data_IF_341613778405
#
_entry.id   IF_341613778405
#
_cell.length_a   1.000
_cell.length_b   1.000
_cell.length_c   1.000
_cell.angle_alpha   90.00
_cell.angle_beta   90.00
_cell.angle_gamma   90.00
#
_symmetry.space_group_name_H-M   'P 1'
#
loop_
_entity.id
_entity.type
_entity.pdbx_description
1 polymer ?
#
# COMPACT_ATOMS: atom_id res chain seq x y z
N UNK A 1 -0.24 28.18 -16.11
CA UNK A 1 0.41 27.37 -15.34
C UNK A 1 -0.75 27.05 -14.63
N UNK A 2 -1.88 26.03 -15.32
CA UNK A 2 -3.25 26.15 -14.32
C UNK A 2 -3.08 25.33 -13.44
N UNK A 3 -3.89 26.08 -11.78
CA UNK A 3 -3.63 25.88 -10.54
C UNK A 3 -4.61 23.80 -10.76
N UNK A 4 -3.69 22.79 -10.35
CA UNK A 4 -4.51 21.78 -9.90
C UNK A 4 -5.45 21.69 -9.02
N UNK A 5 -5.87 22.87 -8.44
CA UNK A 5 -7.36 22.94 -7.27
C UNK A 5 -8.19 23.21 -7.77
N UNK A 6 -8.46 24.13 -8.59
CA UNK A 6 -9.76 23.89 -9.26
C UNK A 6 -10.54 22.79 -9.88
N UNK A 7 -9.59 21.70 -10.31
CA UNK A 7 -10.28 20.41 -11.03
C UNK A 7 -11.24 19.91 -9.72
N UNK A 8 -10.94 19.99 -8.43
CA UNK A 8 -11.39 19.53 -7.58
C UNK A 8 -13.33 20.22 -7.01
N UNK A 9 -13.03 21.28 -7.71
CA UNK A 9 -14.24 21.75 -7.10
C UNK A 9 -15.43 21.90 -8.02
N UNK A 10 -15.55 21.44 -9.27
CA UNK A 10 -16.29 21.65 -10.53
C UNK A 10 -16.92 20.22 -10.40
N UNK A 11 -16.90 19.33 -10.37
CA UNK A 11 -17.53 17.44 -10.04
C UNK A 11 -18.44 17.29 -8.91
N UNK A 12 -19.00 18.32 -8.08
CA UNK A 12 -19.94 17.99 -6.64
C UNK A 12 -21.34 18.15 -7.55
N UNK A 13 -21.64 18.69 -8.62
CA UNK A 13 -22.93 19.26 -8.10
C UNK A 13 -23.42 19.09 -9.97
N UNK A 14 -23.79 18.33 -10.51
CA UNK A 14 -24.20 17.37 -11.81
C UNK A 14 -25.38 15.55 -11.29
N UNK A 15 -25.79 15.95 -10.72
CA UNK A 15 -27.38 14.73 -11.26
C UNK A 15 -27.18 13.12 -11.04
N UNK A 16 -27.96 12.46 -10.00
CA UNK A 16 -28.70 12.16 -9.85
C UNK A 16 -29.93 11.68 -11.39
N UNK A 17 -29.76 10.29 -11.89
CA UNK A 17 -30.75 9.18 -12.04
C UNK A 17 -30.35 8.37 -12.55
N UNK A 18 -31.38 7.34 -12.43
CA UNK A 18 -30.87 6.22 -12.57
C UNK A 18 -30.68 5.26 -13.88
N UNK A 19 -30.51 4.01 -14.43
CA UNK A 19 -31.88 3.50 -14.09
C UNK A 19 -31.37 1.40 -13.57
N UNK A 20 -32.18 1.46 -13.17
CA UNK A 20 -32.32 -0.40 -12.12
C UNK A 20 -31.99 -1.97 -13.09
N UNK A 21 -30.48 -2.60 -12.31
CA UNK A 21 -30.51 -3.90 -12.75
C UNK A 21 -31.42 -4.60 -13.00
N UNK A 22 -31.85 -5.65 -13.73
CA UNK A 22 -32.31 -7.13 -14.34
C UNK A 22 -31.88 -7.92 -13.61
N UNK A 23 -32.21 -8.91 -12.75
CA UNK A 23 -31.64 -10.09 -12.90
C UNK A 23 -31.69 -11.25 -14.07
N UNK A 24 -30.64 -10.95 -14.68
CA UNK A 24 -29.83 -11.93 -15.74
C UNK A 24 -29.12 -13.21 -15.68
N UNK A 25 -29.89 -14.14 -15.05
CA UNK A 25 -28.85 -15.70 -14.97
C UNK A 25 -27.17 -15.68 -15.85
N UNK A 26 -26.50 -15.92 -15.01
CA UNK A 26 -25.24 -16.77 -15.60
C UNK A 26 -24.93 -18.05 -15.17
N UNK A 27 -25.64 -18.82 -16.25
CA UNK A 27 -25.20 -20.45 -16.17
C UNK A 27 -23.88 -20.36 -17.10
N UNK A 28 -22.94 -20.40 -16.73
CA UNK A 28 -21.37 -20.79 -17.41
C UNK A 28 -20.35 -21.29 -16.67
N UNK A 29 -19.60 -23.06 -17.15
CA UNK A 29 -19.48 -24.03 -16.85
C UNK A 29 -17.76 -23.12 -16.40
N UNK A 30 -17.33 -23.71 -14.76
CA UNK A 30 -16.06 -22.89 -14.62
C UNK A 30 -15.00 -23.94 -15.32
N UNK A 31 -14.48 -23.31 -15.97
CA UNK A 31 -12.75 -23.94 -16.52
C UNK A 31 -12.15 -23.22 -15.40
N UNK A 32 -11.43 -23.85 -14.54
CA UNK A 32 -10.86 -23.80 -13.51
C UNK A 32 -9.12 -22.90 -14.01
N UNK A 33 -9.30 -21.80 -14.49
CA UNK A 33 -7.48 -21.21 -15.36
C UNK A 33 -6.65 -21.49 -14.60
N UNK A 34 -5.52 -22.04 -15.29
CA UNK A 34 -3.65 -22.04 -14.75
C UNK A 34 -3.82 -20.49 -13.70
N UNK A 35 -2.96 -20.73 -12.96
CA UNK A 35 -2.86 -19.62 -11.94
C UNK A 35 -1.95 -18.56 -12.32
N UNK A 36 -2.16 -17.88 -13.11
CA UNK A 36 -1.78 -16.69 -13.75
C UNK A 36 -0.51 -16.12 -12.52
N UNK A 37 0.43 -15.73 -12.74
CA UNK A 37 1.42 -15.29 -12.16
C UNK A 37 1.02 -13.59 -12.18
N UNK A 38 0.26 -12.85 -11.17
CA UNK A 38 0.08 -11.62 -10.69
C UNK A 38 1.11 -10.82 -10.24
N UNK A 39 1.92 -10.00 -11.32
CA UNK A 39 2.43 -9.17 -11.22
C UNK A 39 2.08 -8.19 -9.67
N UNK A 40 2.80 -7.90 -9.52
CA UNK A 40 3.21 -6.76 -7.98
C UNK A 40 3.31 -5.57 -8.49
N UNK A 41 1.94 -4.68 -9.10
CA UNK A 41 2.54 -3.14 -8.77
C UNK A 41 2.86 -2.40 -7.92
N UNK A 42 3.44 -1.44 -7.99
CA UNK A 42 3.65 -0.09 -7.06
C UNK A 42 2.93 0.43 -6.60
N UNK A 43 2.64 1.07 -5.57
CA UNK A 43 1.43 2.60 -5.20
C UNK A 43 1.42 3.23 -5.92
N UNK A 44 2.49 4.11 -6.71
CA UNK A 44 2.46 4.75 -7.89
C UNK A 44 1.71 4.33 -8.91
N UNK A 45 2.16 3.13 -9.78
CA UNK A 45 1.22 2.50 -10.91
C UNK A 45 -0.47 2.29 -10.29
N UNK A 46 -0.59 2.04 -9.28
CA UNK A 46 -1.44 1.42 -8.35
C UNK A 46 -2.85 2.87 -8.34
N UNK A 47 -2.13 3.84 -8.00
CA UNK A 47 -2.64 5.17 -8.06
C UNK A 47 -2.80 5.99 -9.50
N UNK A 48 -1.57 6.10 -10.14
CA UNK A 48 -2.32 6.31 -11.99
C UNK A 48 -3.04 5.50 -12.39
N UNK A 49 -3.72 4.50 -12.74
CA UNK A 49 -4.67 3.75 -12.67
C UNK A 49 -6.00 4.20 -12.03
N UNK A 50 -5.99 4.13 -10.69
CA UNK A 50 -7.59 5.07 -10.36
C UNK A 50 -7.29 6.11 -11.03
N UNK A 51 -6.89 7.35 -11.09
CA UNK A 51 -6.68 8.06 -11.51
C UNK A 51 -7.14 8.64 -13.22
N UNK A 52 -6.49 7.55 -14.06
CA UNK A 52 -7.18 7.10 -15.20
C UNK A 52 -8.73 6.57 -15.02
N UNK A 53 -9.03 5.49 -14.41
CA UNK A 53 -10.13 5.50 -14.14
C UNK A 53 -11.72 6.85 -14.07
N UNK A 54 -11.13 7.25 -12.75
CA UNK A 54 -11.75 8.17 -12.45
C UNK A 54 -12.12 9.34 -13.84
N UNK A 55 -10.66 9.47 -14.11
CA UNK A 55 -10.88 10.74 -15.40
C UNK A 55 -12.01 10.21 -16.58
N UNK A 56 -12.39 8.51 -16.92
CA UNK A 56 -13.52 8.23 -17.27
C UNK A 56 -13.47 8.32 -18.98
N UNK A 57 -12.14 8.62 -19.31
CA UNK A 57 -11.60 8.29 -20.89
C UNK A 57 -11.66 7.06 -21.53
N UNK A 58 -11.19 6.02 -20.64
CA UNK A 58 -10.77 4.59 -21.49
C UNK A 58 -11.79 3.49 -20.49
N UNK A 59 -12.57 3.08 -20.87
CA UNK A 59 -12.53 1.68 -20.67
C UNK A 59 -12.17 1.23 -19.62
N UNK A 60 -12.89 0.59 -18.82
CA UNK A 60 -11.83 -0.52 -17.69
C UNK A 60 -10.57 -1.29 -18.36
N UNK A 61 -11.74 -2.40 -19.14
CA UNK A 61 -10.59 -2.82 -19.37
C UNK A 61 -9.83 -2.79 -20.42
N UNK A 62 -9.10 -1.54 -21.42
CA UNK A 62 -8.18 -0.62 -21.85
C UNK A 62 -7.47 -0.53 -21.21
N UNK A 63 -7.79 0.20 -19.84
CA UNK A 63 -6.74 0.46 -18.36
C UNK A 63 -6.39 -1.14 -17.69
N UNK A 64 -7.05 -1.81 -17.82
CA UNK A 64 -6.30 -2.93 -17.14
C UNK A 64 -5.26 -4.10 -18.27
N UNK A 65 -5.48 -3.55 -19.38
CA UNK A 65 -4.66 -4.17 -20.25
C UNK A 65 -3.67 -3.16 -20.71
N UNK A 66 -3.31 -1.99 -20.79
CA UNK A 66 -2.14 -0.80 -20.87
C UNK A 66 -1.51 -1.21 -19.38
N UNK A 67 -2.03 -1.69 -17.91
CA UNK A 67 -1.63 -1.34 -17.15
C UNK A 67 -0.88 -3.22 -16.75
N UNK A 68 -1.41 -4.19 -17.39
CA UNK A 68 -0.88 -5.33 -17.65
C UNK A 68 -1.00 -6.08 -16.66
N UNK A 69 -2.48 -5.67 -16.48
CA UNK A 69 -3.59 -6.50 -14.86
C UNK A 69 -4.66 -7.01 -15.23
N UNK A 70 -5.30 -7.99 -14.82
CA UNK A 70 -6.63 -8.32 -14.87
C UNK A 70 -7.39 -7.45 -14.44
N UNK A 71 -8.45 -7.28 -15.01
CA UNK A 71 -10.10 -6.22 -14.52
C UNK A 71 -10.45 -6.68 -13.25
N UNK A 72 -10.18 -7.54 -12.52
CA UNK A 72 -10.84 -7.52 -11.22
C UNK A 72 -9.82 -7.17 -10.22
N UNK A 73 -7.97 -7.70 -10.72
CA UNK A 73 -7.36 -6.71 -9.64
C UNK A 73 -7.53 -5.14 -9.74
N UNK A 74 -7.87 -4.62 -10.98
CA UNK A 74 -8.50 -3.03 -11.32
C UNK A 74 -9.62 -2.89 -10.23
N UNK A 75 -10.61 -3.54 -9.98
CA UNK A 75 -11.52 -3.60 -9.72
C UNK A 75 -11.44 -3.62 -8.48
N UNK A 76 -10.20 -4.11 -7.61
CA UNK A 76 -10.09 -4.34 -6.58
C UNK A 76 -9.42 -3.13 -6.31
N UNK A 77 -8.25 -2.24 -6.78
CA UNK A 77 -7.98 -1.52 -6.80
C UNK A 77 -8.67 0.19 -6.32
N UNK A 78 -9.65 -0.17 -7.15
CA UNK A 78 -10.92 0.64 -7.27
C UNK A 78 -11.46 0.80 -6.23
N UNK A 79 -11.98 -0.38 -5.31
CA UNK A 79 -12.27 -0.42 -4.09
C UNK A 79 -11.51 -0.11 -2.89
N UNK A 80 -10.16 -0.10 -3.42
CA UNK A 80 -9.48 0.25 -2.16
C UNK A 80 -8.64 1.24 -2.25
N UNK A 81 -9.58 2.10 -3.02
CA UNK A 81 -9.00 3.69 -4.04
C UNK A 81 -8.23 5.02 -2.47
N UNK A 82 -9.13 4.84 -1.36
CA UNK A 82 -9.17 5.54 -0.15
C UNK A 82 -7.70 5.18 0.43
N UNK A 83 -6.91 4.13 0.67
CA UNK A 83 -5.97 3.62 1.15
C UNK A 83 -4.73 3.66 0.71
N UNK A 84 -5.22 3.53 -0.41
CA UNK A 84 -3.81 3.55 -1.48
C UNK A 84 -3.55 5.14 -2.14
N UNK A 85 -4.69 6.29 -2.23
CA UNK A 85 -4.62 7.89 -2.06
C UNK A 85 -3.85 8.34 -0.44
N UNK A 86 -4.53 7.91 0.51
CA UNK A 86 -4.08 8.15 1.18
C UNK A 86 -2.51 8.21 2.22
N UNK A 87 -2.29 6.38 1.56
CA UNK A 87 -0.87 6.33 1.84
C UNK A 87 0.16 6.66 0.51
N UNK A 88 -0.53 7.00 -0.53
CA UNK A 88 0.34 8.04 -1.64
C UNK A 88 0.85 9.76 -0.83
N UNK A 89 -0.42 9.99 -0.18
CA UNK A 89 -0.31 11.27 0.04
C UNK A 89 0.48 11.44 1.71
N UNK A 90 0.44 10.57 2.05
CA UNK A 90 0.99 10.42 3.60
C UNK A 90 2.46 10.35 3.79
N UNK A 91 3.32 9.84 2.22
CA UNK A 91 4.65 10.02 2.12
C UNK A 91 5.45 8.72 2.74
N UNK A 92 4.77 8.18 3.47
CA UNK A 92 5.07 6.87 4.21
C UNK A 92 5.54 5.83 3.61
N UNK A 93 5.41 6.10 2.15
CA UNK A 93 6.00 5.20 1.41
C UNK A 93 6.76 5.36 0.35
N UNK A 94 7.92 5.19 -0.06
CA UNK A 94 8.87 5.04 -1.48
C UNK A 94 7.59 4.65 -2.28
N UNK A 95 7.68 5.33 -3.48
CA UNK A 95 6.78 5.14 -4.39
C UNK A 95 7.07 4.01 -5.20
N UNK A 96 8.05 3.31 -5.05
CA UNK A 96 8.71 2.28 -5.50
C UNK A 96 8.12 0.97 -4.72
N UNK A 97 7.41 1.16 -3.56
CA UNK A 97 7.52 -0.20 -2.46
C UNK A 97 5.99 -0.52 -3.21
N UNK A 98 5.81 -1.89 -3.29
CA UNK A 98 4.60 -2.96 -3.94
C UNK A 98 3.62 -3.12 -3.33
N UNK A 99 3.73 -3.20 -1.89
CA UNK A 99 2.98 -3.39 -0.81
C UNK A 99 3.18 -2.88 0.73
N UNK A 100 1.75 -2.05 1.21
CA UNK A 100 2.48 -1.99 2.67
C UNK A 100 2.34 -3.08 3.10
N UNK A 101 3.86 -3.26 4.51
CA UNK A 101 3.39 -4.13 5.26
C UNK A 101 3.11 -3.72 6.35
N UNK A 102 2.33 -4.09 7.11
CA UNK A 102 1.68 -3.58 8.64
C UNK A 102 3.29 -4.47 9.43
N UNK A 103 3.95 -3.59 10.62
CA UNK A 103 5.07 -3.73 11.48
C UNK A 103 4.37 -4.81 12.74
N UNK A 104 5.00 -5.83 12.95
CA UNK A 104 3.87 -6.51 14.52
C UNK A 104 4.17 -5.76 15.36
N UNK A 105 5.20 -4.45 15.56
CA UNK A 105 5.36 -3.81 16.69
C UNK A 105 5.79 -2.32 16.20
N UNK A 106 4.62 -1.34 16.00
CA UNK A 106 4.82 -0.50 14.84
C UNK A 106 5.45 0.54 15.43
N UNK A 107 5.19 0.56 17.28
CA UNK A 107 6.47 2.06 17.63
C UNK A 107 7.54 1.15 18.36
N UNK A 108 7.98 0.30 18.40
CA UNK A 108 9.38 -0.50 18.72
C UNK A 108 10.22 0.15 16.79
N UNK A 109 9.20 -0.71 15.77
CA UNK A 109 10.48 -0.67 15.14
C UNK A 109 10.18 0.85 14.26
N UNK A 110 9.56 1.91 14.26
CA UNK A 110 9.65 3.41 14.33
C UNK A 110 10.90 4.11 15.27
N UNK A 111 10.69 3.36 16.50
CA UNK A 111 12.15 4.15 17.05
C UNK A 111 13.12 3.27 16.73
N UNK A 112 13.07 1.92 16.50
CA UNK A 112 14.60 1.47 15.78
C UNK A 112 14.90 2.26 14.56
N UNK A 113 14.11 2.62 13.51
CA UNK A 113 14.24 2.93 12.43
C UNK A 113 14.82 4.33 12.34
N UNK A 114 14.28 4.96 13.65
CA UNK A 114 14.83 6.34 13.63
C UNK A 114 16.51 6.57 14.34
N UNK A 115 16.07 5.60 15.61
CA UNK A 115 17.69 5.05 15.65
C UNK A 115 18.85 4.88 13.79
N UNK A 116 18.86 3.69 13.92
CA UNK A 116 19.33 3.48 12.63
C UNK A 116 19.46 4.71 11.50
N UNK A 117 18.67 5.33 11.31
CA UNK A 117 19.14 6.61 10.76
C UNK A 117 20.04 7.26 11.25
N UNK A 118 19.62 7.68 12.43
CA UNK A 118 20.75 8.59 13.04
C UNK A 118 21.93 7.85 13.02
N UNK A 119 22.14 7.12 13.73
CA UNK A 119 23.30 6.73 13.34
C UNK A 119 24.35 5.69 11.87
N UNK A 120 23.55 5.75 10.64
CA UNK A 120 23.90 6.01 9.29
C UNK A 120 24.65 7.07 9.03
N UNK A 121 23.71 8.34 9.84
CA UNK A 121 24.08 9.96 9.86
C UNK A 121 25.52 10.53 10.55
N UNK A 122 25.65 9.10 11.65
CA UNK A 122 27.00 9.76 12.39
C UNK A 122 28.18 8.52 11.84
N UNK A 123 27.67 7.59 11.05
CA UNK A 123 29.18 6.80 10.11
C UNK A 123 29.22 5.61 10.85
N UNK A 124 28.40 5.68 12.34
CA UNK A 124 28.59 4.33 13.21
C UNK A 124 27.62 3.68 12.76
N UNK A 125 27.56 2.16 11.95
CA UNK A 125 26.81 0.98 11.95
C UNK A 125 26.67 0.19 13.54
N UNK A 126 25.06 0.47 13.46
CA UNK A 126 24.83 -0.44 14.59
C UNK A 126 24.96 -1.85 14.66
N UNK A 127 25.61 -2.84 15.02
CA UNK A 127 25.75 -4.13 15.35
C UNK A 127 24.48 -4.70 16.11
N UNK A 128 23.96 -6.05 14.98
CA UNK A 128 23.04 -6.40 15.07
C UNK A 128 22.55 -6.61 17.13
N UNK A 129 23.91 -7.14 17.55
CA UNK A 129 23.64 -7.14 19.03
C UNK A 129 22.91 -5.91 19.91
N UNK A 130 23.75 -4.68 19.27
CA UNK A 130 23.36 -3.45 19.59
C UNK A 130 21.76 -2.72 19.49
N UNK A 131 21.31 -3.46 18.27
CA UNK A 131 19.78 -3.04 17.90
C UNK A 131 19.15 -3.93 18.71
N UNK A 132 19.05 -5.55 18.97
CA UNK A 132 18.46 -6.00 19.89
C UNK A 132 17.90 -5.82 20.91
N UNK A 133 19.23 -5.18 21.61
CA UNK A 133 19.39 -4.48 23.52
C UNK A 133 18.57 -3.49 23.27
N UNK A 134 18.68 -2.23 22.52
CA UNK A 134 17.72 -1.24 22.09
C UNK A 134 16.20 -2.08 21.68
N UNK A 135 15.99 -2.78 20.92
CA UNK A 135 14.46 -3.21 20.66
C UNK A 135 14.18 -3.51 22.28
N UNK A 136 14.73 -4.09 23.21
CA UNK A 136 14.06 -4.56 24.30
C UNK A 136 13.94 -3.67 24.89
N UNK A 137 14.89 -2.66 25.42
CA UNK A 137 14.83 -1.71 26.41
C UNK A 137 13.40 -0.80 25.80
N UNK A 138 13.42 -0.62 24.33
CA UNK A 138 12.03 -0.08 23.83
C UNK A 138 10.76 -0.95 23.50
N UNK A 139 10.69 -2.15 23.69
CA UNK A 139 9.56 -2.88 24.50
C UNK A 139 9.69 -2.58 25.68
N UNK A 140 10.33 -2.76 26.88
CA UNK A 140 10.01 -2.20 27.90
C UNK A 140 9.55 -1.42 28.13
N UNK A 141 9.86 -0.22 27.84
CA UNK A 141 9.70 1.48 27.99
C UNK A 141 8.23 1.66 27.86
N UNK A 142 7.46 0.89 26.78
CA UNK A 142 6.22 0.65 26.11
C UNK A 142 5.32 -0.56 26.69
N UNK A 143 5.75 -0.78 27.99
CA UNK A 143 5.25 -2.10 28.30
C UNK A 143 4.43 -3.40 27.61
N UNK A 144 5.43 -3.78 26.88
CA UNK A 144 5.31 -5.11 26.02
C UNK A 144 6.10 -5.88 27.03
N UNK A 145 5.76 -7.09 27.39
CA UNK A 145 5.98 -8.10 27.98
C UNK A 145 7.18 -8.75 26.99
N UNK A 146 8.35 -9.19 27.84
CA UNK A 146 9.55 -9.90 27.06
C UNK A 146 8.62 -11.10 26.45
N UNK A 147 7.98 -11.81 26.49
CA UNK A 147 6.83 -12.78 26.27
C UNK A 147 6.15 -12.53 24.88
N UNK A 148 6.01 -11.49 24.64
CA UNK A 148 5.48 -10.94 23.02
C UNK A 148 6.25 -10.66 22.20
N UNK A 149 7.38 -9.74 22.69
CA UNK A 149 8.28 -9.78 22.11
C UNK A 149 9.63 -10.42 22.20
N UNK A 150 9.82 -10.92 20.71
CA UNK A 150 10.95 -11.74 20.64
C UNK A 150 11.68 -10.85 19.14
N UNK A 151 12.59 -10.46 19.62
CA UNK A 151 13.73 -10.07 18.26
C UNK A 151 13.90 -11.35 17.43
N UNK A 152 13.90 -12.05 16.95
CA UNK A 152 13.93 -12.97 15.82
C UNK A 152 14.90 -12.18 14.84
N UNK A 153 16.03 -13.29 14.73
CA UNK A 153 16.98 -12.86 13.55
C UNK A 153 16.37 -12.45 12.16
N UNK A 154 15.16 -13.08 11.51
CA UNK A 154 14.25 -12.68 10.24
C UNK A 154 13.76 -11.33 10.37
N UNK A 155 13.04 -10.61 12.10
CA UNK A 155 12.42 -9.88 12.38
C UNK A 155 13.12 -8.35 12.41
N UNK A 156 14.72 -8.30 13.12
CA UNK A 156 15.68 -7.88 13.14
C UNK A 156 15.93 -7.03 11.48
N UNK A 157 16.37 -8.61 10.76
CA UNK A 157 16.73 -8.08 9.58
C UNK A 157 15.57 -7.16 8.53
N UNK A 158 14.19 -7.80 8.78
CA UNK A 158 14.07 -6.32 8.30
C UNK A 158 13.48 -4.81 8.38
N UNK A 159 14.07 -4.92 9.65
CA UNK A 159 13.92 -3.59 10.69
C UNK A 159 15.27 -3.00 10.53
N UNK A 160 16.71 -3.26 9.74
CA UNK A 160 17.65 -3.11 9.50
C UNK A 160 17.50 -2.61 7.99
N UNK A 161 17.14 -3.24 7.08
CA UNK A 161 17.00 -2.83 5.77
C UNK A 161 16.51 -1.62 5.34
#
# INVERSE_FOLDING_TARGET
>A
MANLKEYFDLSVEQSKEGPGIQPGGISGSAKRGTKRKLENKSFKEKYEAIIEVEKGLKTKKKIAEEFGIPQNTLSTWIKKKDKIKAKFLTGDLELTRKQARTAKFPDIEAALLALCKNARQQNTPIDGETMRAKARLYAEQLGVSSTEFDCSGDWLERVNT
#
